data_IF_115644981518
#
_entry.id   IF_115644981518
#
_cell.length_a   1.000
_cell.length_b   1.000
_cell.length_c   1.000
_cell.angle_alpha   90.00
_cell.angle_beta   90.00
_cell.angle_gamma   90.00
#
_symmetry.space_group_name_H-M   'P 1'
#
loop_
_entity.id
_entity.type
_entity.pdbx_description
1 polymer ?
#
# COMPACT_ATOMS: atom_id res chain seq x y z
N UNK A 1 7.68 18.19 18.95
CA UNK A 1 7.98 17.87 17.62
C UNK A 1 8.36 16.38 17.66
N UNK A 2 9.33 15.41 18.27
CA UNK A 2 9.92 14.52 18.08
C UNK A 2 8.87 13.33 18.37
N UNK A 3 7.90 13.07 19.41
CA UNK A 3 6.54 12.50 19.18
C UNK A 3 6.03 11.80 17.51
N UNK A 4 5.59 13.29 16.78
CA UNK A 4 4.49 13.47 16.09
C UNK A 4 5.17 12.30 14.79
N UNK A 5 6.89 13.06 14.91
CA UNK A 5 7.45 12.36 13.59
C UNK A 5 7.81 11.15 14.06
N UNK A 6 7.88 10.51 14.94
CA UNK A 6 7.84 8.88 15.48
C UNK A 6 6.71 8.58 15.45
N UNK A 7 5.51 9.01 15.77
CA UNK A 7 4.26 8.22 15.55
C UNK A 7 4.16 7.94 13.65
N UNK A 8 4.33 8.78 12.87
CA UNK A 8 4.01 9.14 11.46
C UNK A 8 4.94 8.02 10.81
N UNK A 9 6.31 8.14 10.92
CA UNK A 9 7.38 7.13 10.61
C UNK A 9 7.18 5.73 10.93
N UNK A 10 6.73 5.41 12.39
CA UNK A 10 5.95 4.02 12.91
C UNK A 10 5.03 3.66 12.26
N UNK A 11 3.64 4.31 12.34
CA UNK A 11 2.42 4.55 11.74
C UNK A 11 3.39 3.86 9.83
N UNK A 12 3.68 4.22 9.19
CA UNK A 12 3.85 4.19 7.62
C UNK A 12 5.12 3.03 7.95
N UNK A 13 6.40 2.52 8.54
CA UNK A 13 7.10 1.65 8.73
C UNK A 13 5.84 0.32 8.91
N UNK A 14 5.53 0.16 9.83
CA UNK A 14 4.65 -1.09 10.38
C UNK A 14 3.99 -1.36 9.40
N UNK A 15 3.25 -0.30 8.57
CA UNK A 15 2.19 -0.62 7.28
C UNK A 15 3.07 -1.07 6.44
N UNK A 16 4.30 -0.84 6.20
CA UNK A 16 4.72 -1.07 4.91
C UNK A 16 5.43 -2.80 5.32
N UNK A 17 5.50 -3.45 6.85
CA UNK A 17 5.84 -5.13 6.85
C UNK A 17 4.55 -5.55 7.27
N UNK A 18 3.70 -5.01 7.50
CA UNK A 18 2.81 -6.24 8.76
C UNK A 18 1.55 -6.06 7.76
N UNK A 19 0.77 -5.18 7.50
CA UNK A 19 -0.28 -4.51 6.68
C UNK A 19 -0.82 -3.41 7.85
N UNK A 20 -1.38 -2.47 6.28
CA UNK A 20 -2.15 -1.61 7.21
C UNK A 20 -3.61 -0.98 8.21
N UNK A 21 -4.21 -2.69 8.41
CA UNK A 21 -5.02 -2.55 9.01
C UNK A 21 -4.59 -3.06 10.58
N UNK A 22 -3.80 -4.57 10.72
CA UNK A 22 -3.07 -4.81 11.92
C UNK A 22 -2.19 -3.80 12.24
N UNK A 23 -1.57 -2.70 11.33
CA UNK A 23 -0.81 -1.33 12.10
C UNK A 23 -1.28 -0.62 12.54
N UNK A 24 -2.56 0.06 11.82
CA UNK A 24 -3.31 1.07 12.81
C UNK A 24 -3.64 0.27 14.48
N UNK A 25 -4.14 -0.47 14.24
CA UNK A 25 -4.74 -0.86 15.86
C UNK A 25 -3.79 -0.70 16.57
N UNK A 26 -2.06 -1.46 15.99
CA UNK A 26 -0.86 -1.16 17.25
C UNK A 26 -0.49 -0.01 17.78
N UNK A 27 -0.92 1.10 16.37
CA UNK A 27 -0.30 2.32 16.34
C UNK A 27 -1.07 2.54 17.50
N UNK A 28 -2.60 2.76 16.74
CA UNK A 28 -3.97 3.73 17.55
C UNK A 28 -3.59 3.04 19.38
N UNK A 29 -3.49 1.89 19.68
CA UNK A 29 -3.12 1.67 21.01
C UNK A 29 -2.31 2.27 21.83
N UNK A 30 -0.76 2.86 21.14
CA UNK A 30 -0.25 3.42 21.34
C UNK A 30 -0.46 5.20 21.86
N UNK A 31 -1.14 5.69 20.94
CA UNK A 31 -1.60 7.13 20.40
C UNK A 31 -2.85 7.37 21.56
N UNK A 32 -3.52 6.14 21.73
CA UNK A 32 -4.36 6.36 22.64
C UNK A 32 -4.13 6.45 24.01
N UNK A 33 -3.06 5.17 24.95
CA UNK A 33 -2.19 4.89 25.49
C UNK A 33 -1.70 6.46 25.97
N UNK A 34 -0.79 7.29 25.46
CA UNK A 34 0.00 8.79 25.38
C UNK A 34 -1.09 9.50 25.41
N UNK A 35 -2.56 9.95 24.73
CA UNK A 35 -3.20 10.83 24.77
C UNK A 35 -3.52 10.88 25.94
N UNK A 36 -4.63 9.99 26.76
CA UNK A 36 -4.99 9.35 27.78
C UNK A 36 -4.13 9.88 28.63
N UNK A 37 -3.06 9.33 28.82
CA UNK A 37 -2.21 9.91 30.45
C UNK A 37 -2.01 11.04 30.22
N UNK A 38 -1.49 11.79 29.14
CA UNK A 38 -1.39 13.15 28.94
C UNK A 38 -2.67 14.37 28.44
N UNK A 39 -4.13 13.58 28.63
CA UNK A 39 -5.30 14.50 29.04
C UNK A 39 -5.46 15.33 27.83
N UNK A 40 -4.81 14.97 26.28
CA UNK A 40 -4.81 15.47 24.67
C UNK A 40 -5.65 14.86 23.92
N UNK A 41 -5.88 15.94 23.00
CA UNK A 41 -7.68 15.11 22.58
C UNK A 41 -6.61 14.35 21.42
N UNK A 42 -6.66 12.56 21.33
CA UNK A 42 -6.04 12.05 20.12
C UNK A 42 -6.60 12.14 18.98
N UNK A 43 -7.77 12.65 18.60
CA UNK A 43 -8.13 12.65 16.89
C UNK A 43 -7.30 13.18 16.08
N UNK A 44 -6.59 14.34 15.97
CA UNK A 44 -5.32 14.90 15.39
C UNK A 44 -4.49 13.62 14.93
N UNK A 45 -3.93 12.72 16.54
CA UNK A 45 -2.99 11.89 15.99
C UNK A 45 -3.36 10.60 15.37
N UNK A 46 -4.91 10.23 15.70
CA UNK A 46 -5.34 9.35 15.07
C UNK A 46 -5.51 9.73 13.20
N UNK A 47 -5.69 10.94 12.92
CA UNK A 47 -5.84 11.45 11.06
C UNK A 47 -4.65 10.96 10.94
N UNK A 48 -3.19 11.41 11.72
CA UNK A 48 -1.76 11.75 11.31
C UNK A 48 -1.39 10.11 10.78
N UNK A 49 -1.44 9.81 11.67
CA UNK A 49 -1.08 8.24 12.10
C UNK A 49 -1.89 7.70 10.72
N UNK A 50 -3.19 7.21 10.55
CA UNK A 50 -3.92 6.72 9.09
C UNK A 50 -3.72 7.57 8.18
N UNK A 51 -3.06 8.33 7.88
CA UNK A 51 -2.59 9.02 6.35
C UNK A 51 -1.43 8.64 6.32
N UNK A 52 -0.35 8.72 6.99
CA UNK A 52 0.74 7.69 7.03
C UNK A 52 1.15 6.34 6.62
N UNK A 53 0.36 5.91 7.33
CA UNK A 53 0.04 4.09 7.19
C UNK A 53 -0.50 3.61 5.89
N UNK A 54 -1.35 4.34 5.52
CA UNK A 54 -1.99 4.28 3.75
C UNK A 54 -0.74 4.51 3.05
N UNK A 55 0.26 5.75 3.26
CA UNK A 55 1.36 5.85 2.20
C UNK A 55 1.77 4.94 2.23
N UNK A 56 2.36 4.47 3.87
CA UNK A 56 3.48 3.31 3.65
C UNK A 56 2.92 2.07 3.67
N UNK A 57 1.82 1.95 3.57
CA UNK A 57 1.43 0.33 3.20
C UNK A 57 1.66 0.26 1.29
N UNK A 58 1.13 1.57 0.77
CA UNK A 58 2.03 1.24 -0.70
C UNK A 58 3.31 1.10 -0.98
N UNK A 59 4.36 1.53 -0.14
CA UNK A 59 5.82 0.96 0.12
C UNK A 59 6.43 -0.61 -0.65
N UNK A 60 5.67 -1.50 -0.52
CA UNK A 60 5.59 -2.70 -0.40
C UNK A 60 4.75 -3.20 -1.31
N UNK A 61 5.14 -4.65 -1.31
CA UNK A 61 3.94 -5.37 -2.08
C UNK A 61 3.41 -6.17 -0.72
N UNK A 62 3.96 -6.11 0.49
CA UNK A 62 3.03 -6.89 2.15
C UNK A 62 2.65 -5.76 2.64
N UNK A 63 2.82 -4.78 2.45
CA UNK A 63 1.87 -3.69 3.10
C UNK A 63 0.54 -3.73 3.27
N UNK A 64 -0.75 -3.54 1.81
CA UNK A 64 -1.60 -4.11 1.65
C UNK A 64 -2.20 -5.22 0.70
N UNK A 65 -3.15 -5.47 0.86
CA UNK A 65 -4.32 -6.39 0.27
C UNK A 65 -4.21 -6.45 -1.44
N UNK A 66 -4.08 -4.40 -1.64
CA UNK A 66 -4.13 -4.02 -3.26
C UNK A 66 -2.21 -4.40 -3.58
N UNK A 67 -0.97 -4.20 -3.11
CA UNK A 67 0.06 -3.93 -3.18
C UNK A 67 -0.04 -5.72 -3.52
N UNK A 68 -0.49 -7.04 -2.62
CA UNK A 68 -0.29 -8.38 -2.77
C UNK A 68 -1.21 -8.44 -4.13
N UNK A 69 -2.55 -7.82 -4.64
CA UNK A 69 -3.44 -8.04 -5.71
C UNK A 69 -2.55 -7.75 -6.65
N UNK A 70 -2.04 -6.60 -7.29
CA UNK A 70 -1.45 -5.95 -8.23
C UNK A 70 -0.27 -6.56 -8.56
N UNK A 71 0.80 -7.12 -7.20
CA UNK A 71 2.15 -7.73 -7.64
C UNK A 71 1.90 -9.00 -8.05
N UNK A 72 0.73 -9.85 -7.82
CA UNK A 72 0.16 -11.38 -8.07
C UNK A 72 -0.12 -11.06 -9.42
N UNK A 73 -1.43 -10.56 -10.01
CA UNK A 73 -1.96 -10.14 -11.26
C UNK A 73 -0.98 -9.41 -12.56
N UNK A 74 -0.31 -8.78 -12.14
CA UNK A 74 1.31 -7.96 -13.09
C UNK A 74 2.10 -9.13 -13.26
N UNK A 75 2.47 -9.72 -12.26
CA UNK A 75 3.62 -11.04 -12.08
C UNK A 75 4.67 -10.09 -11.45
N UNK A 76 4.77 -8.73 -11.01
CA UNK A 76 5.77 -8.41 -9.99
C UNK A 76 6.70 -9.44 -9.38
N UNK A 77 7.88 -9.13 -9.28
CA UNK A 77 8.72 -10.13 -8.17
C UNK A 77 8.73 -8.86 -6.63
N UNK A 78 8.62 -8.97 -5.50
CA UNK A 78 8.76 -8.50 -4.40
C UNK A 78 10.40 -7.19 -4.32
N UNK A 79 11.06 -7.58 -5.13
CA UNK A 79 12.18 -6.82 -5.37
C UNK A 79 11.62 -5.46 -6.56
N UNK A 80 11.47 -5.86 -7.63
CA UNK A 80 10.59 -5.05 -8.56
C UNK A 80 9.87 -3.80 -7.90
N UNK A 81 8.74 -4.82 -6.92
CA UNK A 81 8.03 -3.99 -6.18
C UNK A 81 8.35 -2.82 -5.37
N UNK A 82 9.75 -3.17 -4.47
CA UNK A 82 10.30 -2.44 -3.72
C UNK A 82 11.21 -1.51 -4.31
N UNK A 83 11.52 -1.70 -5.39
CA UNK A 83 12.21 -0.47 -6.23
C UNK A 83 11.85 0.48 -6.90
N UNK A 84 10.40 -0.16 -7.32
CA UNK A 84 9.67 0.71 -8.08
C UNK A 84 8.48 1.61 -6.54
N UNK A 85 8.04 1.03 -5.71
CA UNK A 85 7.03 1.77 -5.42
C UNK A 85 7.55 2.62 -3.70
N UNK A 86 8.83 1.87 -3.19
CA UNK A 86 9.35 2.46 -1.81
C UNK A 86 9.97 4.16 -2.13
N UNK A 87 10.42 4.47 -3.23
CA UNK A 87 10.86 5.61 -3.25
C UNK A 87 9.59 6.76 -3.54
N UNK A 88 8.62 6.57 -4.00
CA UNK A 88 7.29 7.20 -4.50
C UNK A 88 6.78 7.51 -3.19
N UNK A 89 6.45 6.13 -2.46
CA UNK A 89 6.01 6.37 -0.98
C UNK A 89 6.68 7.26 -0.16
N UNK A 90 8.14 7.01 -0.04
CA UNK A 90 9.14 7.62 1.24
C UNK A 90 8.86 8.78 0.81
N UNK A 91 9.30 9.55 -1.23
CA UNK A 91 9.24 10.75 -1.04
C UNK A 91 7.77 11.82 -0.75
N UNK A 92 6.59 10.71 -1.18
CA UNK A 92 5.33 11.05 -0.40
C UNK A 92 5.05 10.93 1.53
N UNK A 93 5.32 9.96 2.05
CA UNK A 93 5.97 10.49 3.43
C UNK A 93 6.44 11.60 4.06
N UNK A 94 7.60 11.69 3.01
CA UNK A 94 8.25 13.32 3.49
C UNK A 94 7.42 14.05 3.63
N UNK A 95 6.89 14.37 2.07
CA UNK A 95 5.85 15.29 1.84
C UNK A 95 4.55 15.90 2.95
N UNK A 96 3.94 14.65 3.11
CA UNK A 96 3.02 14.15 4.17
C UNK A 96 3.21 14.68 6.04
N UNK A 97 4.46 14.33 6.21
CA UNK A 97 4.71 14.58 7.30
C UNK A 97 4.81 15.90 7.25
N UNK A 98 5.64 16.93 6.24
CA UNK A 98 5.80 18.26 6.22
C UNK A 98 4.60 18.83 6.33
N UNK A 99 3.04 18.71 5.23
CA UNK A 99 1.93 18.90 5.75
C UNK A 99 1.15 18.80 6.94
N UNK A 100 1.79 17.59 7.53
CA UNK A 100 0.94 17.38 9.35
C UNK A 100 1.77 18.89 9.79
N UNK A 101 2.98 18.32 9.85
CA UNK A 101 4.02 18.95 10.84
C UNK A 101 3.43 20.58 10.72
N UNK A 102 2.60 21.44 9.64
CA UNK A 102 2.34 22.64 10.09
C UNK A 102 0.81 22.59 9.99
N UNK A 103 0.14 21.75 9.20
CA UNK A 103 -1.43 21.65 9.41
C UNK A 103 -1.89 21.87 11.29
N UNK A 104 -1.06 20.83 11.93
CA UNK A 104 -1.35 20.70 13.51
C UNK A 104 -0.20 21.43 14.21
N UNK A 105 0.14 22.09 13.56
CA UNK A 105 1.57 22.49 14.23
C UNK A 105 0.68 23.13 15.98
N UNK A 106 -0.28 23.77 15.98
CA UNK A 106 -0.95 23.91 17.62
C UNK A 106 -0.91 22.80 18.31
N UNK A 107 -1.48 22.12 17.84
CA UNK A 107 -1.67 20.89 18.72
C UNK A 107 -0.06 20.01 19.24
N UNK A 108 0.25 19.76 18.03
CA UNK A 108 2.27 18.89 18.03
C UNK A 108 2.78 20.18 19.16
N UNK A 109 2.29 21.53 19.20
CA UNK A 109 3.39 22.35 19.76
C UNK A 109 2.47 21.89 21.50
N UNK A 110 0.98 21.84 21.49
CA UNK A 110 0.67 21.52 22.68
C UNK A 110 1.36 20.23 23.13
N UNK A 111 0.83 19.00 22.60
CA UNK A 111 1.58 17.53 22.76
C UNK A 111 3.10 17.71 23.50
N UNK A 112 3.65 18.25 22.60
CA UNK A 112 5.17 18.71 23.45
C UNK A 112 5.78 19.42 24.52
N UNK A 113 4.67 20.23 24.79
CA UNK A 113 4.90 20.98 26.00
C UNK A 113 4.19 20.29 27.31
N UNK A 114 2.90 19.18 27.15
CA UNK A 114 2.74 18.83 28.40
C UNK A 114 3.52 17.11 28.20
N UNK A 115 4.29 17.01 27.16
CA UNK A 115 5.20 15.49 27.49
C UNK A 115 6.36 15.90 28.34
N UNK A 116 6.86 16.94 27.96
CA UNK A 116 8.12 17.80 28.34
C UNK A 116 7.68 17.84 29.94
N UNK A 117 6.53 18.71 30.23
CA UNK A 117 6.13 18.52 31.86
C UNK A 117 5.95 17.48 32.38
N UNK A 118 5.39 16.36 31.94
CA UNK A 118 5.22 15.08 31.97
C UNK A 118 6.53 14.77 32.37
N UNK A 119 7.98 15.04 31.54
CA UNK A 119 8.80 13.71 31.84
C UNK A 119 9.92 14.78 33.36
N UNK A 120 9.78 15.95 33.34
CA UNK A 120 10.27 16.78 34.49
C UNK A 120 9.36 15.94 35.89
N UNK A 121 8.44 15.69 35.93
CA UNK A 121 7.58 15.74 37.21
C UNK A 121 8.18 13.32 37.13
N UNK A 122 8.87 13.06 36.22
CA UNK A 122 9.43 11.83 36.44
C UNK A 122 8.58 10.68 36.61
N UNK A 123 7.09 10.81 36.13
CA UNK A 123 6.27 10.04 35.99
C UNK A 123 5.84 9.30 34.88
N UNK A 124 6.43 7.85 34.49
CA UNK A 124 6.28 7.38 33.24
C UNK A 124 4.93 7.61 32.76
N UNK A 125 4.88 7.66 31.36
CA UNK A 125 3.75 7.39 30.43
C UNK A 125 2.70 5.90 30.61
N UNK A 126 2.62 5.39 31.67
CA UNK A 126 2.38 3.92 32.12
C UNK A 126 4.06 2.93 32.50
N UNK A 127 3.43 1.98 33.37
CA UNK A 127 4.22 0.92 33.75
C UNK A 127 5.24 0.58 32.62
N UNK A 128 6.31 0.38 32.40
CA UNK A 128 7.30 -0.20 31.37
C UNK A 128 7.09 -1.59 31.32
N UNK A 129 6.34 -2.30 30.79
CA UNK A 129 6.06 -3.42 30.76
C UNK A 129 7.19 -4.30 29.70
N UNK A 130 8.13 -4.99 30.01
CA UNK A 130 8.87 -5.59 29.13
C UNK A 130 8.39 -6.70 28.50
N UNK A 131 8.01 -6.61 27.50
CA UNK A 131 7.11 -7.50 26.45
C UNK A 131 8.00 -8.26 25.80
N UNK A 132 8.34 -9.42 25.98
CA UNK A 132 9.73 -10.08 25.44
C UNK A 132 9.12 -10.16 23.90
N UNK A 133 9.66 -9.23 23.14
CA UNK A 133 10.00 -8.54 22.23
C UNK A 133 10.34 -9.58 20.82
N UNK A 134 11.93 -9.78 21.39
CA UNK A 134 12.92 -9.95 20.40
C UNK A 134 12.87 -11.72 19.59
N UNK A 135 12.01 -12.87 20.21
CA UNK A 135 11.44 -13.58 19.72
C UNK A 135 10.22 -13.63 18.66
N UNK A 136 9.95 -12.66 18.80
CA UNK A 136 8.67 -11.95 17.49
C UNK A 136 8.88 -11.39 16.50
N UNK A 137 10.22 -10.73 16.82
CA UNK A 137 10.92 -9.55 16.23
C UNK A 137 11.71 -10.16 15.30
N UNK A 138 12.55 -11.03 16.10
CA UNK A 138 13.44 -12.68 14.94
C UNK A 138 12.19 -13.19 13.97
N UNK A 139 11.42 -13.69 14.53
CA UNK A 139 10.23 -13.92 13.79
C UNK A 139 9.83 -13.43 12.51
N UNK A 140 9.37 -12.17 12.48
CA UNK A 140 8.83 -10.95 12.00
C UNK A 140 10.04 -10.96 10.64
N UNK A 141 11.29 -10.92 11.11
CA UNK A 141 12.52 -10.17 10.17
C UNK A 141 12.82 -11.62 9.36
N UNK A 142 12.37 -12.79 9.66
CA UNK A 142 13.10 -14.46 9.01
C UNK A 142 11.96 -14.08 8.38
N UNK A 143 10.72 -13.96 8.14
CA UNK A 143 9.42 -13.67 7.86
C UNK A 143 9.74 -12.71 6.54
N UNK A 144 10.22 -11.82 6.31
CA UNK A 144 10.31 -10.19 5.90
C UNK A 144 11.82 -11.06 4.83
N UNK A 145 12.80 -11.26 5.52
CA UNK A 145 13.67 -11.85 4.41
C UNK A 145 13.54 -12.95 3.96
N UNK A 146 13.05 -14.39 3.92
CA UNK A 146 12.65 -15.21 3.14
C UNK A 146 11.75 -14.69 1.82
N UNK A 147 11.04 -13.84 2.07
CA UNK A 147 10.04 -13.15 1.21
C UNK A 147 10.95 -12.08 0.32
N UNK A 148 11.96 -11.45 0.69
CA UNK A 148 12.14 -10.20 0.33
C UNK A 148 13.26 -11.66 -0.72
N UNK A 149 14.23 -12.25 -0.43
CA UNK A 149 14.68 -12.99 -1.42
C UNK A 149 14.29 -14.47 -1.92
N UNK A 150 12.89 -14.78 -2.28
CA UNK A 150 11.89 -15.34 -2.43
C UNK A 150 12.03 -16.31 -3.89
N UNK A 151 12.48 -14.49 -4.85
CA UNK A 151 13.31 -15.55 -6.12
C UNK A 151 14.57 -15.90 -6.14
N UNK A 152 15.40 -15.61 -5.37
CA UNK A 152 16.43 -16.58 -4.95
C UNK A 152 16.63 -17.85 -4.68
N UNK A 153 16.00 -18.06 -3.78
CA UNK A 153 15.37 -19.17 -3.36
C UNK A 153 15.05 -19.79 -3.97
N UNK A 154 13.71 -19.44 -5.32
CA UNK A 154 13.19 -20.33 -6.13
C UNK A 154 14.35 -20.56 -7.48
N UNK A 155 14.93 -19.91 -7.12
CA UNK A 155 16.45 -20.38 -8.39
C UNK A 155 16.94 -21.27 -7.57
N UNK A 156 17.43 -21.27 -6.99
CA UNK A 156 18.19 -22.36 -5.54
C UNK A 156 17.61 -23.80 -5.94
N UNK A 157 16.07 -23.60 -5.23
CA UNK A 157 15.37 -25.03 -5.63
C UNK A 157 15.11 -25.47 -6.87
N UNK A 158 15.35 -24.77 -8.27
CA UNK A 158 14.98 -24.88 -9.64
C UNK A 158 13.40 -24.42 -9.65
N UNK A 159 12.66 -23.67 -9.14
CA UNK A 159 11.35 -23.91 -8.77
C UNK A 159 11.02 -22.45 -9.74
N UNK A 160 11.77 -22.53 -11.17
CA UNK A 160 11.75 -21.53 -11.87
C UNK A 160 10.72 -21.49 -13.20
N UNK A 161 10.07 -22.41 -12.75
CA UNK A 161 8.57 -23.13 -14.30
C UNK A 161 7.43 -21.62 -13.62
N UNK A 162 7.20 -21.48 -14.84
CA UNK A 162 5.77 -20.36 -15.03
C UNK A 162 4.72 -20.54 -14.23
N UNK A 163 4.78 -21.94 -13.69
CA UNK A 163 3.56 -22.51 -13.04
C UNK A 163 3.65 -22.13 -11.58
N UNK A 164 4.79 -21.78 -10.97
CA UNK A 164 5.22 -21.46 -9.78
C UNK A 164 5.99 -20.47 -9.22
N UNK A 165 5.87 -19.44 -10.19
CA UNK A 165 6.69 -18.25 -10.18
C UNK A 165 5.68 -17.31 -8.71
N UNK A 166 6.56 -16.91 -7.69
CA UNK A 166 6.71 -16.11 -6.46
C UNK A 166 5.27 -17.09 -5.54
N UNK A 167 5.56 -18.76 -5.86
CA UNK A 167 5.12 -19.42 -4.92
C UNK A 167 5.76 -19.46 -3.33
N UNK A 168 7.18 -19.13 -3.17
CA UNK A 168 7.57 -18.74 -2.00
C UNK A 168 6.64 -17.16 -1.44
N UNK A 169 6.16 -16.67 -1.55
CA UNK A 169 5.72 -15.55 -1.34
C UNK A 169 4.41 -15.95 -0.21
N UNK A 170 3.12 -17.06 -0.86
CA UNK A 170 2.64 -17.36 -0.64
C UNK A 170 2.47 -18.47 0.95
N UNK A 171 3.58 -19.61 0.42
CA UNK A 171 3.90 -20.60 1.23
C UNK A 171 4.59 -20.26 2.53
N UNK A 172 5.75 -18.92 2.22
CA UNK A 172 6.15 -18.79 3.59
C UNK A 172 5.60 -18.37 4.55
N UNK A 173 4.65 -16.88 4.40
CA UNK A 173 3.69 -17.00 5.53
C UNK A 173 2.97 -18.23 6.11
N UNK A 174 2.48 -18.93 5.28
CA UNK A 174 2.13 -20.05 5.63
C UNK A 174 2.64 -21.23 6.84
N UNK A 175 4.14 -21.74 6.50
CA UNK A 175 5.01 -22.25 6.66
C UNK A 175 5.21 -21.63 7.75
N UNK A 176 5.31 -19.94 8.34
CA UNK A 176 5.70 -19.61 9.23
C UNK A 176 4.88 -19.43 10.38
N UNK A 177 3.51 -19.26 10.29
CA UNK A 177 2.35 -19.63 10.84
C UNK A 177 2.33 -20.96 10.91
N UNK A 178 2.53 -22.11 10.94
CA UNK A 178 2.19 -22.95 10.89
C UNK A 178 3.21 -23.65 12.12
N UNK A 179 4.04 -23.68 11.80
CA UNK A 179 5.27 -23.84 12.87
C UNK A 179 5.00 -22.65 14.39
N UNK A 180 4.66 -21.63 14.08
CA UNK A 180 4.45 -21.05 15.18
C UNK A 180 3.13 -21.44 16.30
N UNK A 181 2.21 -22.11 15.05
CA UNK A 181 1.18 -22.91 15.49
C UNK A 181 1.67 -24.02 16.64
N UNK A 182 2.38 -24.89 15.98
CA UNK A 182 3.12 -25.95 16.29
C UNK A 182 3.45 -25.64 17.61
N UNK A 183 4.58 -24.42 17.75
CA UNK A 183 5.45 -24.09 18.94
C UNK A 183 4.50 -23.86 20.48
N UNK A 184 3.54 -23.00 19.82
CA UNK A 184 2.20 -23.02 20.57
C UNK A 184 0.81 -23.19 20.35
N UNK A 185 0.62 -24.78 20.59
CA UNK A 185 -0.55 -25.56 20.29
C UNK A 185 -1.89 -24.46 21.27
N UNK A 186 -1.62 -24.29 22.04
CA UNK A 186 -3.08 -23.94 23.18
C UNK A 186 -3.26 -22.16 22.92
N UNK A 187 -3.04 -21.34 21.66
CA UNK A 187 -2.72 -20.20 21.04
C UNK A 187 -2.97 -20.75 19.81
N UNK A 188 -3.03 -21.58 19.15
CA UNK A 188 -3.20 -21.89 17.76
C UNK A 188 -4.89 -21.75 17.33
N UNK A 189 -5.39 -21.96 17.96
CA UNK A 189 -6.83 -21.61 18.03
C UNK A 189 -7.23 -19.90 17.84
N UNK A 190 -6.75 -19.64 18.71
CA UNK A 190 -6.80 -18.04 19.55
C UNK A 190 -6.63 -17.41 17.95
N UNK A 191 -5.16 -17.22 17.82
CA UNK A 191 -4.38 -16.75 16.71
C UNK A 191 -5.35 -17.06 15.13
N UNK A 192 -5.75 -18.14 14.55
CA UNK A 192 -6.85 -18.64 13.85
C UNK A 192 -8.19 -17.64 14.06
N UNK A 193 -8.96 -17.99 15.48
CA UNK A 193 -10.09 -16.56 15.94
C UNK A 193 -10.04 -15.40 15.59
N UNK A 194 -9.66 -15.27 16.53
CA UNK A 194 -8.97 -13.97 16.77
C UNK A 194 -8.07 -12.93 16.16
N UNK A 195 -6.94 -13.52 15.64
CA UNK A 195 -6.30 -12.44 15.14
C UNK A 195 -6.00 -12.35 13.67
N UNK A 196 -6.54 -13.17 13.00
CA UNK A 196 -6.89 -13.10 11.85
C UNK A 196 -8.21 -12.85 10.86
N UNK A 197 -8.22 -11.77 9.83
CA UNK A 197 -8.98 -11.35 9.80
C UNK A 197 -10.04 -11.61 8.77
N UNK A 198 -10.99 -11.75 8.84
CA UNK A 198 -11.78 -13.20 8.17
C UNK A 198 -12.51 -12.44 7.28
N UNK A 199 -13.00 -11.48 7.72
CA UNK A 199 -13.48 -10.20 7.10
C UNK A 199 -13.18 -10.39 5.99
N UNK A 200 -11.98 -9.25 6.25
CA UNK A 200 -11.14 -8.96 4.92
C UNK A 200 -10.66 -10.02 3.87
N UNK A 201 -10.81 -11.76 4.42
CA UNK A 201 -10.33 -12.46 3.10
C UNK A 201 -12.10 -13.45 2.33
N UNK A 202 -13.38 -13.14 3.12
CA UNK A 202 -14.21 -13.37 2.82
C UNK A 202 -14.65 -12.37 2.03
N UNK A 203 -14.04 -10.89 2.17
CA UNK A 203 -14.59 -9.85 1.53
C UNK A 203 -13.87 -10.14 -0.32
N UNK A 204 -12.18 -10.69 -0.49
CA UNK A 204 -11.53 -10.92 -1.73
C UNK A 204 -12.15 -12.36 -2.00
N UNK A 205 -12.34 -13.14 -1.31
CA UNK A 205 -12.86 -14.54 -2.32
C UNK A 205 -14.34 -13.96 -2.89
N UNK A 206 -14.56 -13.20 -2.50
CA UNK A 206 -16.27 -12.70 -3.18
C UNK A 206 -16.20 -12.05 -4.42
N UNK A 207 -14.89 -10.74 -3.83
CA UNK A 207 -14.60 -10.30 -4.91
C UNK A 207 -14.02 -10.81 -6.21
N UNK A 208 -13.33 -11.26 -5.75
CA UNK A 208 -11.98 -12.24 -7.09
C UNK A 208 -13.51 -12.89 -7.67
N UNK A 209 -14.36 -13.20 -7.19
CA UNK A 209 -15.42 -14.25 -8.41
C UNK A 209 -16.15 -13.44 -8.88
N UNK A 210 -16.46 -11.96 -8.54
CA UNK A 210 -17.43 -11.06 -9.24
C UNK A 210 -16.06 -10.62 -10.23
N UNK A 211 -14.91 -10.24 -10.27
CA UNK A 211 -13.73 -9.98 -11.08
C UNK A 211 -13.78 -11.10 -12.16
N UNK A 212 -13.39 -12.11 -11.84
CA UNK A 212 -13.81 -13.12 -12.83
C UNK A 212 -14.83 -13.62 -13.70
N UNK A 213 -15.96 -13.34 -13.07
CA UNK A 213 -17.22 -13.17 -13.50
C UNK A 213 -17.41 -11.68 -14.55
N UNK A 214 -17.00 -10.66 -14.49
CA UNK A 214 -17.03 -9.69 -15.28
C UNK A 214 -16.39 -9.83 -16.42
N UNK A 215 -14.87 -10.35 -15.57
CA UNK A 215 -13.69 -11.06 -17.41
C UNK A 215 -14.43 -11.60 -18.04
N UNK A 216 -15.18 -12.95 -17.78
CA UNK A 216 -15.84 -14.10 -18.83
C UNK A 216 -16.99 -12.92 -19.73
N UNK A 217 -17.84 -12.00 -18.77
CA UNK A 217 -18.79 -11.53 -19.70
C UNK A 217 -18.38 -10.53 -20.92
N UNK A 218 -16.44 -10.00 -20.69
CA UNK A 218 -16.07 -9.20 -21.65
C UNK A 218 -16.96 -7.80 -21.61
N UNK A 219 -17.36 -7.53 -20.17
CA UNK A 219 -17.07 -6.33 -19.90
C UNK A 219 -16.09 -5.19 -19.57
N UNK A 220 -14.99 -5.89 -19.07
CA UNK A 220 -14.04 -5.46 -19.04
C UNK A 220 -12.80 -5.02 -20.04
N UNK A 221 -13.11 -5.62 -21.74
CA UNK A 221 -12.54 -5.05 -22.89
C UNK A 221 -13.57 -4.18 -23.59
N UNK A 222 -14.46 -3.93 -23.27
CA UNK A 222 -15.54 -2.92 -23.12
C UNK A 222 -15.28 -1.49 -22.45
N UNK A 223 -15.39 -1.74 -21.72
CA UNK A 223 -14.60 -0.33 -20.55
C UNK A 223 -13.27 -0.01 -20.83
N UNK A 224 -12.17 -0.84 -21.48
CA UNK A 224 -11.18 -0.51 -21.77
C UNK A 224 -11.08 0.28 -22.94
N UNK A 225 -11.88 -0.40 -24.12
CA UNK A 225 -11.91 0.29 -25.21
C UNK A 225 -13.03 1.84 -24.75
N UNK A 226 -13.65 1.83 -24.14
CA UNK A 226 -14.21 3.35 -23.63
C UNK A 226 -13.29 4.05 -23.70
N UNK A 227 -12.07 3.52 -22.45
CA UNK A 227 -11.21 4.12 -21.58
C UNK A 227 -10.03 4.97 -22.63
N UNK A 228 -9.30 4.08 -23.78
CA UNK A 228 -8.77 4.26 -24.63
C UNK A 228 -9.28 4.88 -25.94
N UNK A 229 -10.49 5.09 -26.34
CA UNK A 229 -11.22 5.87 -26.63
C UNK A 229 -11.48 7.38 -26.58
N UNK A 230 -11.94 7.48 -24.98
CA UNK A 230 -11.98 8.58 -24.16
C UNK A 230 -10.62 9.65 -24.15
N UNK A 231 -9.28 8.72 -23.84
CA UNK A 231 -7.73 9.03 -23.73
C UNK A 231 -6.85 9.02 -24.98
N UNK A 232 -6.53 9.85 -25.97
CA UNK A 232 -6.41 9.83 -27.61
C UNK A 232 -4.81 10.19 -26.56
N UNK A 233 -4.49 10.09 -26.10
CA UNK A 233 -3.09 10.60 -25.79
C UNK A 233 -1.91 9.55 -25.30
N UNK A 234 -2.26 8.64 -25.51
CA UNK A 234 -1.76 7.14 -25.35
C UNK A 234 -1.43 6.87 -23.91
N UNK A 235 -0.17 5.87 -23.63
CA UNK A 235 0.49 5.69 -22.02
C UNK A 235 0.52 6.77 -21.17
N UNK A 236 0.95 7.90 -21.80
CA UNK A 236 1.87 9.32 -20.91
C UNK A 236 0.63 9.49 -20.77
N UNK A 237 -0.71 10.01 -21.50
CA UNK A 237 -1.61 10.81 -20.82
C UNK A 237 -3.05 9.51 -20.00
N UNK A 238 -2.78 8.47 -20.26
CA UNK A 238 -3.60 7.17 -19.39
C UNK A 238 -3.32 7.37 -18.29
N UNK A 239 -1.87 7.50 -17.43
CA UNK A 239 -1.07 7.43 -16.60
C UNK A 239 -2.01 8.73 -15.20
N UNK A 240 -2.20 9.85 -15.96
CA UNK A 240 -2.49 10.74 -14.86
C UNK A 240 -4.06 10.77 -14.93
N UNK A 241 -4.94 10.12 -15.87
CA UNK A 241 -5.91 9.74 -15.66
C UNK A 241 -6.29 8.57 -14.82
N UNK A 242 -5.72 7.17 -15.20
CA UNK A 242 -5.59 6.09 -13.96
C UNK A 242 -5.55 6.20 -12.98
N UNK A 243 -4.45 7.36 -12.48
CA UNK A 243 -4.61 8.08 -11.10
C UNK A 243 -5.56 8.47 -10.56
N UNK A 244 -5.91 9.45 -11.41
CA UNK A 244 -7.02 10.18 -11.14
C UNK A 244 -8.18 9.47 -10.65
N UNK A 245 -9.02 8.65 -11.56
CA UNK A 245 -9.93 7.97 -11.47
C UNK A 245 -9.77 6.71 -10.35
N UNK A 246 -8.69 6.31 -10.24
CA UNK A 246 -8.43 5.24 -8.84
C UNK A 246 -8.46 6.50 -7.31
N UNK A 247 -7.88 7.19 -7.34
CA UNK A 247 -7.42 8.36 -6.35
C UNK A 247 -9.45 8.76 -5.72
N UNK A 248 -10.06 9.34 -7.17
CA UNK A 248 -11.68 9.49 -6.57
C UNK A 248 -12.19 8.58 -6.36
N UNK A 249 -12.14 7.28 -7.35
CA UNK A 249 -12.98 6.34 -6.51
C UNK A 249 -12.43 5.69 -5.50
N UNK A 250 -11.39 5.76 -5.21
CA UNK A 250 -10.62 5.19 -3.61
C UNK A 250 -11.28 5.96 -2.42
N UNK A 251 -11.42 7.28 -3.58
CA UNK A 251 -11.93 7.84 -1.95
C UNK A 251 -13.32 7.83 -1.57
N UNK A 252 -14.39 7.36 -2.14
CA UNK A 252 -15.87 7.06 -1.82
C UNK A 252 -15.42 5.51 -1.77
N UNK A 253 -14.81 4.79 -2.00
CA UNK A 253 -14.84 3.08 -2.12
C UNK A 253 -13.95 2.68 -1.42
N UNK A 254 -13.88 1.45 -0.63
CA UNK A 254 -12.54 0.55 -0.56
C UNK A 254 -11.21 0.70 -1.17
N UNK A 255 -10.32 1.24 -0.70
CA UNK A 255 -8.83 0.70 -1.72
C UNK A 255 -9.13 -0.79 -2.13
N UNK A 256 -9.03 -1.71 -1.83
CA UNK A 256 -8.97 -2.95 -2.29
C UNK A 256 -10.33 -3.24 -3.39
N UNK A 257 -11.58 -2.81 -2.73
CA UNK A 257 -12.69 -3.20 -3.84
C UNK A 257 -12.32 -2.80 -5.19
N UNK A 258 -11.81 -1.16 -5.20
CA UNK A 258 -11.73 -0.18 -6.28
C UNK A 258 -10.59 -1.03 -7.34
N UNK A 259 -9.35 -1.10 -6.73
CA UNK A 259 -8.38 -1.96 -7.41
C UNK A 259 -8.99 -3.08 -7.74
N UNK A 260 -9.42 -4.09 -7.08
CA UNK A 260 -9.60 -5.21 -7.68
C UNK A 260 -10.67 -4.86 -9.11
N UNK A 261 -11.79 -4.40 -9.10
CA UNK A 261 -12.32 -3.67 -10.20
C UNK A 261 -11.76 -3.50 -11.45
N UNK A 262 -11.16 -2.72 -11.33
CA UNK A 262 -10.24 -1.79 -12.15
C UNK A 262 -9.10 -2.59 -13.21
N UNK A 263 -8.62 -3.64 -12.35
CA UNK A 263 -7.39 -4.34 -12.55
C UNK A 263 -7.75 -5.25 -13.78
N UNK A 264 -8.81 -5.93 -14.47
CA UNK A 264 -9.04 -6.39 -15.50
C UNK A 264 -9.02 -5.86 -16.52
N UNK A 265 -9.43 -4.20 -16.00
CA UNK A 265 -9.38 -3.51 -17.45
C UNK A 265 -7.85 -2.64 -17.53
N UNK A 266 -7.16 -2.80 -16.49
CA UNK A 266 -5.83 -2.48 -16.99
C UNK A 266 -5.03 -3.96 -17.03
N UNK A 267 -5.33 -5.07 -17.33
CA UNK A 267 -4.67 -6.50 -17.91
C UNK A 267 -5.22 -6.50 -19.23
N UNK A 268 -6.46 -5.74 -19.51
CA UNK A 268 -7.05 -5.49 -20.81
C UNK A 268 -5.78 -4.64 -21.93
N UNK A 269 -5.25 -3.80 -20.93
CA UNK A 269 -4.88 -3.01 -21.98
C UNK A 269 -3.60 -3.23 -22.17
N UNK A 270 -2.69 -3.66 -21.10
CA UNK A 270 -1.30 -3.86 -20.70
C UNK A 270 -1.18 -5.33 -21.87
N UNK A 271 -2.08 -6.23 -21.73
CA UNK A 271 -2.54 -7.10 -22.97
C UNK A 271 -2.22 -6.63 -25.00
N UNK A 272 -2.63 -5.60 -24.54
CA UNK A 272 -2.42 -4.79 -26.01
C UNK A 272 -1.18 -3.91 -26.15
N UNK A 273 -0.80 -3.54 -25.42
CA UNK A 273 0.74 -2.81 -25.37
C UNK A 273 1.24 -3.26 -24.25
N UNK A 274 2.46 -3.30 -23.69
CA UNK A 274 3.74 -3.80 -22.78
C UNK A 274 3.69 -2.21 -22.27
N UNK A 275 3.34 -1.21 -22.92
CA UNK A 275 3.67 0.36 -22.79
C UNK A 275 2.51 0.92 -21.18
N UNK A 276 1.70 0.22 -21.54
CA UNK A 276 0.37 0.68 -20.57
C UNK A 276 0.94 0.02 -19.51
N UNK A 277 2.09 -0.98 -19.37
CA UNK A 277 2.33 -1.40 -17.54
C UNK A 277 2.67 -0.35 -16.23
N UNK A 278 3.18 0.44 -16.65
CA UNK A 278 2.94 1.61 -16.18
C UNK A 278 1.43 1.80 -15.08
N UNK A 279 0.39 1.68 -15.74
CA UNK A 279 -0.83 2.04 -15.35
C UNK A 279 -0.86 1.10 -14.56
N UNK A 280 -0.13 -0.12 -13.74
CA UNK A 280 -0.28 -0.89 -12.17
C UNK A 280 0.14 0.25 -10.77
N UNK A 281 1.23 0.62 -11.80
CA UNK A 281 1.38 1.71 -10.67
C UNK A 281 0.88 3.21 -10.36
N UNK A 282 0.27 3.34 -11.13
CA UNK A 282 -0.88 4.35 -11.23
C UNK A 282 -2.09 4.26 -10.53
N UNK A 283 -2.19 3.07 -10.68
CA UNK A 283 -3.67 1.86 -9.87
C UNK A 283 -3.07 1.89 -8.53
N UNK A 284 -1.98 1.23 -8.32
CA UNK A 284 -1.52 1.30 -6.72
C UNK A 284 -1.88 2.32 -6.12
N UNK A 285 -0.85 3.68 -6.95
CA UNK A 285 -0.71 4.72 -6.35
C UNK A 285 -2.41 5.35 -6.09
N UNK A 286 -2.85 5.71 -6.74
CA UNK A 286 -4.15 6.41 -6.87
C UNK A 286 -5.21 5.75 -5.99
N UNK A 287 -5.38 4.16 -5.70
CA UNK A 287 -5.97 3.72 -4.74
C UNK A 287 -5.45 3.89 -3.26
N UNK A 288 -4.29 3.85 -3.10
CA UNK A 288 -3.89 4.05 -1.82
C UNK A 288 -3.73 5.08 -0.85
N UNK A 289 -3.09 6.31 -1.61
CA UNK A 289 -3.39 7.90 -1.78
C UNK A 289 -4.62 8.47 -1.79
N UNK A 290 -4.98 8.13 -2.71
CA UNK A 290 -7.06 8.52 -2.57
C UNK A 290 -7.51 8.24 -1.39
N UNK A 291 -7.35 7.08 -1.09
CA UNK A 291 -7.74 6.02 0.24
C UNK A 291 -7.96 7.00 1.12
N UNK A 292 -6.87 8.02 1.49
CA UNK A 292 -6.72 9.46 2.65
C UNK A 292 -7.57 10.29 2.16
N UNK A 293 -8.43 10.46 1.51
CA UNK A 293 -9.55 11.58 0.77
C UNK A 293 -10.68 12.05 1.71
N UNK A 294 -11.20 10.35 2.00
CA UNK A 294 -12.42 10.49 2.83
C UNK A 294 -11.97 9.31 4.01
N UNK A 295 -12.97 9.51 5.02
CA UNK A 295 -12.95 8.46 5.88
C UNK A 295 -13.26 6.85 5.71
N UNK A 296 -13.72 6.93 4.33
CA UNK A 296 -14.53 5.64 3.69
C UNK A 296 -13.57 4.78 2.85
N UNK A 297 -12.41 5.68 2.37
CA UNK A 297 -11.56 5.10 1.67
C UNK A 297 -10.56 4.12 1.49
N UNK A 298 -10.64 3.64 2.79
CA UNK A 298 -9.56 2.10 3.50
C UNK A 298 -10.19 1.91 4.24
N UNK A 299 -10.06 0.69 4.36
CA UNK A 299 -10.30 -0.61 5.92
C UNK A 299 -9.29 0.47 7.11
N UNK A 300 -7.73 0.66 6.84
CA UNK A 300 -7.27 1.36 8.22
C UNK A 300 -8.39 2.80 8.47
N UNK A 301 -8.32 2.90 7.65
CA UNK A 301 -9.38 4.60 8.46
C UNK A 301 -10.82 4.17 8.79
N UNK A 302 -11.17 3.00 8.48
CA UNK A 302 -12.82 2.42 9.19
C UNK A 302 -12.53 1.86 10.91
N UNK A 303 -11.03 1.21 10.77
CA UNK A 303 -11.19 0.66 12.12
C UNK A 303 -10.59 1.99 12.80
N UNK A 304 -9.47 2.73 12.41
CA UNK A 304 -9.42 3.88 13.27
C UNK A 304 -10.78 4.71 13.63
N UNK A 305 -11.59 4.95 12.51
CA UNK A 305 -12.65 5.58 13.40
C UNK A 305 -13.71 4.74 14.62
N UNK A 306 -13.93 3.46 14.05
CA UNK A 306 -13.89 2.61 15.06
C UNK A 306 -13.78 2.27 16.20
N UNK A 307 -12.20 2.37 16.22
CA UNK A 307 -11.51 2.52 17.71
C UNK A 307 -11.70 3.51 18.58
N UNK A 308 -11.58 4.58 17.56
CA UNK A 308 -11.92 6.05 18.46
C UNK A 308 -13.24 6.19 19.01
N UNK A 309 -14.01 5.81 18.32
CA UNK A 309 -15.35 5.82 18.88
C UNK A 309 -15.55 5.06 20.23
N UNK A 310 -15.18 3.87 20.18
CA UNK A 310 -14.83 2.95 21.13
C UNK A 310 -14.18 3.69 22.12
N UNK A 311 -13.82 4.41 22.33
CA UNK A 311 -12.71 5.00 23.94
C UNK A 311 -13.20 6.41 24.48
N UNK A 312 -14.58 7.03 23.55
CA UNK A 312 -15.27 7.54 24.90
C UNK A 312 -15.95 8.90 23.65
N UNK A 313 -16.70 8.43 22.75
CA UNK A 313 -17.74 8.96 21.75
C UNK A 313 -16.93 10.54 21.19
N UNK A 314 -15.50 10.33 21.20
CA UNK A 314 -15.03 11.03 20.52
C UNK A 314 -14.94 10.63 18.91
N UNK A 315 -15.66 11.83 17.85
CA UNK A 315 -15.80 11.58 16.27
C UNK A 315 -15.11 12.41 15.54
N UNK A 316 -15.04 12.35 14.74
CA UNK A 316 -13.84 12.78 13.65
C UNK A 316 -15.33 13.09 12.83
N UNK A 317 -15.48 14.42 12.25
CA UNK A 317 -16.29 14.74 11.36
C UNK A 317 -15.72 14.78 10.36
N UNK A 318 -16.79 14.11 9.45
CA UNK A 318 -16.33 14.04 7.90
C UNK A 318 -15.78 15.03 7.04
N UNK A 319 -16.30 16.75 7.29
CA UNK A 319 -15.32 17.85 6.90
C UNK A 319 -13.90 17.90 7.20
N UNK A 320 -13.98 17.57 8.59
CA UNK A 320 -12.42 18.09 9.01
C UNK A 320 -11.65 16.58 8.45
N UNK A 321 -12.14 15.64 8.85
CA UNK A 321 -11.62 14.24 7.68
C UNK A 321 -10.87 14.87 6.05
N UNK A 322 -12.00 15.34 5.51
CA UNK A 322 -11.82 15.69 4.15
C UNK A 322 -11.06 16.60 3.75
N UNK A 323 -10.69 17.98 4.72
CA UNK A 323 -9.89 19.07 4.44
C UNK A 323 -8.29 18.57 4.37
N UNK A 324 -8.18 17.93 5.25
CA UNK A 324 -6.69 17.30 5.34
C UNK A 324 -6.41 15.80 4.49
N UNK A 325 -7.42 15.17 4.91
CA UNK A 325 -7.59 14.18 3.56
C UNK A 325 -7.20 14.33 1.93
N UNK A 326 -8.09 15.12 1.67
CA UNK A 326 -7.97 15.92 0.12
C UNK A 326 -6.54 16.67 -0.01
N UNK A 327 -6.49 17.32 0.54
CA UNK A 327 -4.92 18.40 0.42
C UNK A 327 -3.60 16.75 0.23
N UNK A 328 -3.43 16.17 1.83
CA UNK A 328 -2.83 14.82 1.05
C UNK A 328 -2.64 14.04 0.18
N UNK A 329 -3.98 13.50 0.19
CA UNK A 329 -4.43 12.63 -0.78
C UNK A 329 -4.00 13.24 -2.15
N UNK A 330 -4.40 14.66 -3.02
CA UNK A 330 -4.36 15.16 -4.01
C UNK A 330 -2.67 15.67 -3.56
N UNK A 331 -2.01 15.87 -3.37
CA UNK A 331 -0.53 16.04 -3.82
C UNK A 331 0.60 15.23 -3.79
N UNK A 332 0.01 13.84 -2.94
CA UNK A 332 0.99 12.69 -2.98
C UNK A 332 0.50 11.90 -4.35
N UNK A 333 -0.59 12.19 -4.83
CA UNK A 333 -1.34 11.55 -5.96
C UNK A 333 -0.18 12.99 -7.03
N UNK A 334 -0.14 13.87 -6.93
CA UNK A 334 0.69 14.78 -7.53
C UNK A 334 2.09 14.56 -7.95
N UNK A 335 2.81 13.97 -6.77
CA UNK A 335 3.90 13.57 -6.20
C UNK A 335 3.99 12.07 -7.22
N UNK A 336 2.77 11.33 -7.01
CA UNK A 336 3.43 10.03 -7.89
C UNK A 336 3.46 10.16 -9.26
N UNK A 337 2.35 11.22 -9.72
CA UNK A 337 1.91 11.41 -10.92
C UNK A 337 3.67 11.72 -11.75
N UNK A 338 3.97 12.43 -11.28
CA UNK A 338 5.01 13.15 -11.60
C UNK A 338 6.51 12.03 -11.72
N UNK A 339 6.41 12.01 -10.47
CA UNK A 339 7.85 10.71 -10.14
C UNK A 339 7.40 9.30 -11.42
N UNK A 340 6.64 9.01 -11.38
CA UNK A 340 6.04 8.25 -12.98
C UNK A 340 6.11 8.44 -14.03
N UNK A 341 6.64 9.92 -14.16
CA UNK A 341 6.19 10.31 -15.41
C UNK A 341 8.51 10.39 -15.55
N UNK A 342 9.10 10.54 -14.82
CA UNK A 342 10.76 11.06 -14.75
C UNK A 342 11.24 9.78 -14.16
N UNK A 343 10.88 8.82 -13.47
CA UNK A 343 11.52 7.63 -12.76
C UNK A 343 11.18 6.77 -13.25
N UNK A 344 11.99 5.81 -13.97
CA UNK A 344 12.18 4.54 -14.88
C UNK A 344 11.20 3.35 -13.23
N UNK A 345 10.61 3.21 -14.28
CA UNK A 345 9.61 2.25 -13.01
C UNK A 345 9.63 0.40 -13.73
N UNK A 346 10.21 -0.25 -12.93
CA UNK A 346 10.73 -1.94 -13.25
C UNK A 346 8.84 -2.18 -13.72
N UNK A 347 9.36 -3.29 -14.75
CA UNK A 347 8.44 -3.72 -15.52
C UNK A 347 8.19 -5.07 -14.95
N UNK A 348 6.84 -5.71 -15.22
CA UNK A 348 6.59 -7.02 -15.25
C UNK A 348 7.14 -8.12 -15.80
N UNK A 349 7.91 -9.36 -15.04
CA UNK A 349 9.30 -10.55 -15.43
C UNK A 349 7.60 -11.06 -16.81
N UNK A 350 7.91 -10.64 -18.36
CA UNK A 350 7.36 -11.46 -19.16
C UNK A 350 7.09 -10.94 -20.33
N UNK A 351 7.31 -9.13 -20.40
CA UNK A 351 7.21 -8.63 -21.51
C UNK A 351 8.79 -7.94 -21.97
N UNK A 352 9.36 -7.92 -22.74
CA UNK A 352 10.62 -8.15 -23.23
C UNK A 352 10.52 -6.03 -23.39
N UNK A 353 11.95 -5.68 -22.82
CA UNK A 353 11.89 -4.34 -23.15
C UNK A 353 11.84 -3.92 -24.11
N UNK A 354 11.07 -2.60 -25.10
CA UNK A 354 11.67 -2.09 -25.89
C UNK A 354 12.10 -1.09 -25.35
N UNK A 355 13.57 -1.42 -25.68
CA UNK A 355 14.50 -0.05 -25.65
C UNK A 355 13.76 0.79 -25.93
N UNK A 356 13.62 2.27 -25.94
CA UNK A 356 13.38 3.58 -26.63
C UNK A 356 14.61 3.74 -26.67
N UNK A 357 14.40 2.75 -28.58
CA UNK A 357 15.20 3.29 -29.23
C UNK A 357 15.10 5.08 -29.79
N UNK A 358 16.40 5.37 -28.91
CA UNK A 358 16.53 7.07 -29.60
C UNK A 358 16.51 7.24 -31.08
N UNK A 359 15.50 7.52 -31.49
CA UNK A 359 15.33 7.88 -32.93
C UNK A 359 16.19 9.10 -33.10
N UNK A 360 17.46 8.48 -33.66
CA UNK A 360 18.46 9.24 -34.74
C UNK A 360 17.96 9.85 -35.91
N UNK A 361 18.25 10.39 -36.53
CA UNK A 361 17.61 11.30 -37.71
C UNK A 361 17.87 10.29 -39.05
N UNK A 362 16.50 10.17 -39.79
CA UNK A 362 16.48 9.25 -40.28
C UNK A 362 17.38 9.18 -41.33
N UNK A 363 18.08 8.15 -41.78
CA UNK A 363 18.46 8.13 -43.17
C UNK A 363 19.16 6.24 -42.83
N UNK A 364 19.04 5.42 -43.20
CA UNK A 364 18.61 4.79 -44.55
C UNK A 364 18.47 3.21 -45.12
N UNK A 365 17.23 2.84 -46.40
CA UNK A 365 17.04 1.82 -45.79
C UNK A 365 17.94 0.49 -46.03
N UNK A 366 17.81 -0.29 -44.90
CA UNK A 366 19.15 -1.75 -45.07
C UNK A 366 18.02 -2.53 -46.20
N UNK A 367 18.66 -2.87 -47.20
CA UNK A 367 17.84 -3.51 -48.46
C UNK A 367 18.04 -5.51 -47.79
N UNK A 368 17.10 -6.31 -47.43
CA UNK A 368 17.26 -7.72 -47.54
C UNK A 368 18.09 -8.43 -48.14
N UNK A 369 19.00 -8.97 -48.54
CA UNK A 369 19.71 -9.82 -49.32
C UNK A 369 18.10 -11.10 -49.79
N UNK A 370 18.14 -11.37 -50.82
CA UNK A 370 17.00 -12.52 -51.09
C UNK A 370 18.80 -13.40 -51.46
N UNK A 371 18.26 -14.78 -51.10
CA UNK A 371 18.27 -15.79 -51.81
C UNK A 371 20.16 -15.69 -52.43
N UNK A 372 20.68 -17.08 -52.16
CA UNK A 372 21.29 -18.36 -52.49
C UNK A 372 21.65 -19.29 -51.36
N UNK A 373 21.89 -20.22 -51.30
CA UNK A 373 21.89 -21.49 -52.34
C UNK A 373 21.01 -22.48 -51.29
#
# INVERSE_FOLDING_TARGET
MTFTVILCSLSALLSSVVDEVSSIVVVLALVFQVCDTLKVRSSPFVLMAVLCTNIGSAATMLGNPVGIFIGNKAGFNFSQFLSGATPISFVSLLVTLGIVLIWYRKTIHQMTLVMEEHRQVHHGLGPLIRIPYRRGLFVLVATVLIIAFHHQIENILGLTGVENKNAFLIITPLVIAGLLMIYRPGRARHYIEHDVEWWTLLFFMLLFAIAGGLEEQGITQNLADKLTGLVKGGPTAMVPFVLAISAVGSAFVDNIVFVAAFTPVIQALVERSAEFSLLWWALLFGACFGGNITAVGSTANIVALGLLEKRGHLHIAFFEWLKIGAVVGIVTCLIAWVMLTFVPMPHPAGHPVVEREVIGPLHEPRLSPKTAQ
#
